data_IF_344067309262
#
_entry.id   IF_344067309262
#
_cell.length_a   1.000
_cell.length_b   1.000
_cell.length_c   1.000
_cell.angle_alpha   90.00
_cell.angle_beta   90.00
_cell.angle_gamma   90.00
#
_symmetry.space_group_name_H-M   'P 1'
#
loop_
_entity.id
_entity.type
_entity.pdbx_description
1 polymer ?
#
# COMPACT_ATOMS: atom_id res chain seq x y z
N UNK A 1 -4.46 12.49 -2.21
CA UNK A 1 -4.27 12.12 -3.63
C UNK A 1 -4.53 11.08 -4.46
N UNK A 2 -4.40 9.71 -3.85
CA UNK A 2 -5.00 8.76 -5.04
C UNK A 2 -6.28 8.44 -4.84
N UNK A 3 -7.17 8.98 -3.99
CA UNK A 3 -8.46 8.67 -3.54
C UNK A 3 -9.05 10.28 -4.92
N UNK A 4 -8.21 10.90 -5.05
CA UNK A 4 -8.78 12.41 -5.55
C UNK A 4 -8.36 12.17 -6.80
N UNK A 5 -7.64 10.73 -7.16
CA UNK A 5 -7.72 10.77 -9.04
C UNK A 5 -8.36 9.75 -9.12
N UNK A 6 -9.53 9.32 -9.29
CA UNK A 6 -10.87 8.12 -9.93
C UNK A 6 -10.64 7.99 -10.92
N UNK A 7 -9.82 8.39 -11.90
CA UNK A 7 -9.61 7.80 -13.18
C UNK A 7 -8.39 6.77 -12.90
N UNK A 8 -7.63 6.66 -11.80
CA UNK A 8 -6.22 6.13 -11.63
C UNK A 8 -6.27 5.21 -10.71
N UNK A 9 -7.44 5.25 -9.89
CA UNK A 9 -7.53 3.65 -8.62
C UNK A 9 -8.80 3.71 -8.01
N UNK A 10 -9.38 2.87 -8.30
CA UNK A 10 -10.49 2.38 -7.61
C UNK A 10 -10.70 2.97 -6.34
N UNK A 11 -11.64 3.43 -6.37
CA UNK A 11 -12.37 4.35 -4.82
C UNK A 11 -12.74 2.76 -4.39
N UNK A 12 -12.64 2.97 -2.85
CA UNK A 12 -12.85 1.95 -1.66
C UNK A 12 -12.59 2.33 -0.53
N UNK A 13 -12.84 1.30 0.79
CA UNK A 13 -13.23 1.65 2.36
C UNK A 13 -11.85 1.72 2.26
N UNK A 14 -10.93 2.16 3.28
CA UNK A 14 -9.74 2.26 3.77
C UNK A 14 -9.75 1.96 5.32
N UNK A 15 -9.04 0.68 5.76
CA UNK A 15 -9.12 0.37 7.09
C UNK A 15 -7.38 0.12 7.43
N UNK A 16 -7.17 0.46 8.63
CA UNK A 16 -5.67 0.84 8.94
C UNK A 16 -5.43 -0.47 10.12
N UNK A 17 -4.61 -1.66 9.62
CA UNK A 17 -4.26 -2.56 10.40
C UNK A 17 -2.88 -3.04 9.42
N UNK A 18 -2.12 -3.59 11.23
CA UNK A 18 -1.23 -4.24 10.40
C UNK A 18 -1.07 -5.65 10.12
N UNK A 19 -1.26 -5.76 8.64
CA UNK A 19 -1.43 -7.06 8.28
C UNK A 19 -0.14 -8.10 8.15
N UNK A 20 0.75 -7.65 8.47
CA UNK A 20 2.03 -8.26 8.31
C UNK A 20 2.22 -8.68 9.76
N UNK A 21 1.88 -8.17 11.07
CA UNK A 21 2.06 -8.66 12.58
C UNK A 21 1.64 -8.84 13.10
N UNK A 22 -0.12 -8.71 12.88
CA UNK A 22 -1.43 -9.42 13.31
C UNK A 22 -1.90 -9.47 13.00
N UNK A 23 -2.46 -10.88 13.28
CA UNK A 23 -4.02 -11.58 12.57
C UNK A 23 -5.28 -11.12 12.36
N UNK A 24 -5.77 -10.53 11.89
CA UNK A 24 -6.74 -10.29 11.17
C UNK A 24 -7.82 -10.74 12.31
N UNK A 25 -8.76 -10.29 12.68
CA UNK A 25 -9.70 -10.73 13.69
C UNK A 25 -10.89 -11.38 13.08
N UNK A 26 -11.51 -12.36 13.76
CA UNK A 26 -13.23 -12.72 12.89
C UNK A 26 -13.84 -11.98 12.37
N UNK A 27 -13.55 -10.44 13.30
CA UNK A 27 -15.26 -9.69 13.30
C UNK A 27 -14.56 -8.53 12.05
N UNK A 28 -13.24 -8.66 11.15
CA UNK A 28 -12.89 -7.80 10.04
C UNK A 28 -13.64 -8.98 9.06
N UNK A 29 -12.89 -9.99 8.79
CA UNK A 29 -13.46 -11.12 7.86
C UNK A 29 -15.00 -11.45 7.58
N UNK A 30 -15.71 -11.35 8.70
CA UNK A 30 -16.81 -11.14 8.50
C UNK A 30 -17.90 -10.00 8.16
N UNK A 31 -17.09 -9.60 7.62
CA UNK A 31 -17.63 -8.15 7.41
C UNK A 31 -17.08 -7.55 5.45
N UNK A 32 -16.61 -8.39 4.86
CA UNK A 32 -16.28 -8.66 3.88
C UNK A 32 -17.01 -9.08 3.09
N UNK A 33 -17.83 -8.83 2.17
CA UNK A 33 -18.82 -9.22 1.35
C UNK A 33 -18.24 -9.94 -0.03
N UNK A 34 -18.98 -11.01 -0.26
CA UNK A 34 -18.79 -11.46 -1.76
C UNK A 34 -18.73 -10.79 -2.52
N UNK A 35 -18.16 -10.95 -3.94
CA UNK A 35 -17.75 -9.76 -5.05
C UNK A 35 -16.81 -8.79 -4.53
N UNK A 36 -16.69 -8.93 -3.36
CA UNK A 36 -15.40 -7.57 -3.06
C UNK A 36 -14.06 -7.84 -3.62
N UNK A 37 -13.35 -6.86 -3.99
CA UNK A 37 -12.01 -6.92 -4.11
C UNK A 37 -11.39 -5.95 -2.72
N UNK A 38 -10.32 -6.68 -2.20
CA UNK A 38 -9.59 -6.74 -0.98
C UNK A 38 -8.04 -6.07 -1.17
N UNK A 39 -7.76 -5.25 -0.58
CA UNK A 39 -6.02 -4.61 -1.44
C UNK A 39 -5.31 -4.46 0.12
N UNK A 40 -4.79 -5.06 -0.38
CA UNK A 40 -3.49 -5.71 1.23
C UNK A 40 -2.72 -4.72 0.68
N UNK A 41 -2.40 -3.66 1.07
CA UNK A 41 -1.22 -2.98 1.72
C UNK A 41 -0.61 -3.14 2.56
N UNK A 42 1.56 -3.33 2.56
CA UNK A 42 2.25 -3.59 3.30
C UNK A 42 3.66 -3.06 3.14
N UNK A 43 4.61 -2.58 4.34
CA UNK A 43 5.79 -2.69 4.07
C UNK A 43 6.54 -4.11 4.10
N UNK A 44 7.69 -4.27 3.05
CA UNK A 44 8.24 -5.52 3.06
C UNK A 44 9.95 -5.42 3.86
N UNK A 45 9.99 -4.42 4.82
CA UNK A 45 10.84 -4.29 5.81
C UNK A 45 10.71 -5.31 7.54
N UNK A 46 9.97 -6.13 6.99
CA UNK A 46 9.92 -6.98 8.14
C UNK A 46 10.65 -8.22 8.28
N UNK A 47 10.91 -8.55 9.29
CA UNK A 47 11.71 -9.60 9.33
C UNK A 47 10.91 -10.92 9.65
N UNK A 48 9.74 -10.80 9.39
CA UNK A 48 8.68 -12.39 9.17
C UNK A 48 7.50 -12.43 8.86
N UNK A 49 7.49 -12.79 7.84
CA UNK A 49 6.36 -12.95 6.63
C UNK A 49 5.23 -14.06 7.39
N UNK A 50 5.66 -14.92 8.42
CA UNK A 50 4.43 -16.08 8.57
C UNK A 50 3.03 -15.16 9.14
N UNK A 51 2.78 -14.35 9.39
CA UNK A 51 1.52 -13.68 9.97
C UNK A 51 0.66 -13.16 8.73
N UNK A 52 1.34 -12.64 7.97
CA UNK A 52 0.64 -12.14 6.48
C UNK A 52 0.15 -13.45 5.68
N UNK A 53 1.38 -14.43 5.71
CA UNK A 53 0.27 -15.64 4.90
C UNK A 53 -0.59 -16.18 5.21
N UNK A 54 -0.96 -16.22 7.15
CA UNK A 54 -1.91 -16.83 7.74
C UNK A 54 -3.23 -16.07 7.24
N UNK A 55 -3.01 -14.48 7.13
CA UNK A 55 -4.09 -13.63 7.37
C UNK A 55 -4.37 -13.94 5.75
N UNK A 56 -3.55 -13.93 4.72
CA UNK A 56 -3.93 -14.64 3.34
C UNK A 56 -4.74 -15.71 3.05
N UNK A 57 -4.48 -16.79 3.93
CA UNK A 57 -5.22 -18.04 4.34
C UNK A 57 -6.59 -17.89 4.61
N UNK A 58 -6.58 -17.22 5.74
CA UNK A 58 -7.84 -16.52 6.07
C UNK A 58 -8.62 -16.14 5.28
N UNK A 59 -8.15 -14.83 5.11
CA UNK A 59 -9.29 -14.35 3.60
C UNK A 59 -9.47 -14.73 2.93
N UNK A 60 -9.02 -16.39 1.85
CA UNK A 60 -9.31 -16.73 1.10
C UNK A 60 -10.22 -17.79 1.77
N UNK A 61 -10.51 -18.35 3.25
CA UNK A 61 -11.12 -19.63 3.98
C UNK A 61 -12.37 -18.78 4.13
N UNK A 62 -12.38 -17.41 4.75
CA UNK A 62 -13.49 -17.10 5.59
C UNK A 62 -14.24 -16.05 4.48
N UNK A 63 -13.71 -16.15 3.55
CA UNK A 63 -14.10 -14.81 2.23
C UNK A 63 -14.69 -15.22 1.13
N UNK A 64 -15.31 -15.86 0.72
CA UNK A 64 -15.99 -16.44 -0.22
C UNK A 64 -16.49 -15.34 -1.95
N UNK A 65 -15.66 -15.91 -2.96
CA UNK A 65 -16.26 -15.31 -4.25
C UNK A 65 -15.15 -13.64 -4.28
N UNK A 66 -14.09 -13.72 -3.40
CA UNK A 66 -13.26 -11.94 -3.29
C UNK A 66 -12.05 -12.53 -4.03
N UNK A 67 -11.88 -10.90 -4.52
CA UNK A 67 -10.06 -10.67 -5.40
C UNK A 67 -9.22 -10.56 -4.47
N UNK A 68 -8.26 -10.84 -4.27
CA UNK A 68 -7.49 -10.02 -3.76
C UNK A 68 -6.18 -9.90 -4.41
N UNK A 69 -5.62 -8.27 -4.12
CA UNK A 69 -4.81 -7.36 -4.75
C UNK A 69 -3.92 -6.81 -3.79
N UNK A 70 -2.23 -7.31 -4.08
CA UNK A 70 -1.20 -7.36 -3.23
C UNK A 70 -0.36 -5.71 -3.43
N UNK A 71 -0.55 -5.03 -2.54
CA UNK A 71 0.54 -4.16 -2.69
C UNK A 71 2.10 -3.39 -2.27
N UNK A 72 2.81 -4.58 -2.04
CA UNK A 72 3.75 -4.65 -1.01
C UNK A 72 5.10 -3.04 -1.57
N UNK A 73 4.90 -2.29 -0.56
CA UNK A 73 5.84 -1.36 -0.57
C UNK A 73 7.45 -1.82 -0.24
N UNK A 74 8.12 -1.58 -1.30
CA UNK A 74 9.33 -2.79 -0.85
C UNK A 74 10.09 -1.44 -0.23
N UNK A 75 10.78 -2.03 1.11
CA UNK A 75 11.23 -2.12 2.04
C UNK A 75 10.00 -1.08 2.81
N UNK A 76 9.70 -0.25 2.64
CA UNK A 76 8.50 0.83 2.91
C UNK A 76 8.12 2.33 2.16
N UNK A 77 6.99 2.55 2.90
CA UNK A 77 6.40 3.93 1.79
C UNK A 77 6.99 4.76 1.53
N UNK A 78 8.42 5.29 2.16
CA UNK A 78 9.12 6.41 2.03
C UNK A 78 10.36 5.48 0.93
N UNK A 79 10.31 4.98 0.85
CA UNK A 79 11.56 4.00 -0.11
C UNK A 79 10.62 4.38 -1.64
N UNK A 80 9.01 4.14 -1.53
CA UNK A 80 8.38 3.93 -2.44
C UNK A 80 8.13 5.27 -3.23
N UNK A 81 7.77 6.66 -2.03
CA UNK A 81 7.71 7.67 -3.07
C UNK A 81 9.11 8.02 -3.47
N UNK A 82 10.39 7.93 -3.10
CA UNK A 82 11.58 7.79 -3.36
C UNK A 82 11.63 7.51 -5.35
N UNK A 83 11.27 5.99 -5.12
CA UNK A 83 11.80 5.38 -6.14
C UNK A 83 10.02 6.23 -7.40
N UNK A 84 9.37 6.25 -6.92
CA UNK A 84 8.06 7.19 -7.87
C UNK A 84 8.54 8.96 -8.18
N UNK A 85 8.58 9.57 -7.12
CA UNK A 85 8.58 10.68 -7.38
C UNK A 85 10.59 10.94 -8.12
N UNK A 86 10.81 12.09 -8.68
CA UNK A 86 11.95 12.82 -9.00
C UNK A 86 12.89 13.48 -7.29
N UNK A 87 12.88 12.86 -6.47
CA UNK A 87 13.52 13.04 -5.45
C UNK A 87 14.31 12.53 -4.88
N UNK A 88 15.11 12.96 -3.94
CA UNK A 88 16.47 12.35 -3.42
C UNK A 88 16.14 11.96 -2.29
N UNK A 89 15.00 12.36 -1.42
CA UNK A 89 14.74 11.56 -0.08
C UNK A 89 13.04 12.56 0.00
N UNK A 90 12.76 12.03 1.20
CA UNK A 90 11.22 12.19 1.25
C UNK A 90 11.08 13.61 2.05
N UNK A 91 12.27 13.68 2.16
CA UNK A 91 12.20 15.46 3.09
C UNK A 91 11.98 16.31 2.15
N UNK A 92 12.24 15.94 0.29
CA UNK A 92 11.97 17.15 0.04
C UNK A 92 10.59 17.07 -0.41
N UNK A 93 9.73 16.35 -0.29
CA UNK A 93 8.47 16.60 -0.39
C UNK A 93 7.42 17.83 0.25
N UNK A 94 8.59 17.93 1.85
CA UNK A 94 7.56 18.05 3.01
C UNK A 94 8.48 19.33 3.27
N UNK A 95 9.66 19.06 3.30
CA UNK A 95 10.61 20.64 4.23
C UNK A 95 10.99 20.53 5.64
N UNK A 96 10.63 18.41 6.10
CA UNK A 96 11.09 18.29 7.35
C UNK A 96 12.49 18.81 7.64
N UNK A 97 12.58 18.59 8.77
CA UNK A 97 13.52 18.69 9.50
C UNK A 97 14.33 16.85 9.46
N UNK A 98 14.24 16.12 9.82
CA UNK A 98 14.17 14.60 9.47
C UNK A 98 13.25 13.71 8.97
N UNK A 99 13.75 13.04 8.84
CA UNK A 99 12.89 11.30 8.23
C UNK A 99 12.18 10.88 9.16
N UNK A 100 12.01 10.78 10.58
CA UNK A 100 11.14 10.84 11.52
C UNK A 100 9.98 11.94 11.27
N UNK A 101 9.86 13.10 11.09
CA UNK A 101 9.37 13.75 10.97
C UNK A 101 7.99 13.78 9.83
N UNK A 102 8.97 13.34 8.91
CA UNK A 102 8.42 13.28 7.40
C UNK A 102 6.70 12.81 7.76
N UNK A 103 6.52 11.72 8.01
CA UNK A 103 5.44 10.81 7.96
C UNK A 103 4.19 11.81 8.84
N UNK A 104 4.64 12.92 9.92
CA UNK A 104 3.73 13.48 10.30
C UNK A 104 3.44 14.77 9.87
N UNK A 105 4.40 15.18 9.00
CA UNK A 105 4.37 16.39 8.12
C UNK A 105 3.39 16.00 6.65
N UNK A 106 3.74 14.91 6.46
CA UNK A 106 3.38 14.52 4.98
C UNK A 106 1.76 14.50 5.41
N UNK A 107 1.26 13.63 7.01
CA UNK A 107 -0.21 13.65 6.75
C UNK A 107 -0.65 15.04 7.14
N UNK A 108 0.03 16.10 7.44
CA UNK A 108 -0.16 17.44 7.59
C UNK A 108 -0.86 18.06 6.68
N UNK A 109 -0.24 17.94 5.25
CA UNK A 109 -0.04 18.44 4.09
C UNK A 109 -1.99 18.93 3.70
N UNK A 110 -1.61 19.90 3.33
CA UNK A 110 -3.46 20.64 2.99
C UNK A 110 -3.64 19.66 1.32
N UNK A 111 -2.44 19.75 0.50
CA UNK A 111 -2.92 19.37 -0.96
C UNK A 111 -1.85 18.47 -1.25
N UNK A 112 -1.53 17.27 -0.66
CA UNK A 112 -0.40 16.15 -1.14
C UNK A 112 -0.78 15.45 -2.48
N UNK A 113 -1.74 15.68 -3.14
CA UNK A 113 -1.50 15.47 -4.97
C UNK A 113 -0.57 16.47 -5.30
N UNK A 114 -1.31 17.97 -5.11
CA UNK A 114 -0.20 19.23 -5.76
C UNK A 114 1.40 18.74 -5.35
N UNK A 115 1.77 18.31 -4.42
CA UNK A 115 3.25 18.32 -3.87
C UNK A 115 3.74 17.26 -4.46
N UNK A 116 2.70 16.11 -4.82
CA UNK A 116 3.40 14.55 -5.79
C UNK A 116 3.33 15.11 -7.33
N UNK A 117 2.17 15.43 -7.51
CA UNK A 117 2.54 16.32 -8.77
C UNK A 117 3.82 17.33 -9.16
N UNK A 118 4.17 17.87 -8.34
CA UNK A 118 5.27 18.95 -8.60
C UNK A 118 6.63 17.91 -8.60
N UNK A 119 6.80 16.91 -7.97
CA UNK A 119 7.40 15.80 -7.69
C UNK A 119 7.61 14.74 -8.89
N UNK A 120 6.70 15.35 -9.50
CA UNK A 120 6.51 14.32 -10.74
C UNK A 120 6.42 12.72 -10.66
N UNK A 121 5.72 12.57 -9.88
CA UNK A 121 4.93 11.18 -9.07
C UNK A 121 5.04 10.27 -10.78
N UNK A 122 5.58 8.89 -10.66
CA UNK A 122 5.42 8.57 -11.87
C UNK A 122 3.92 7.28 -11.01
N UNK A 123 3.01 7.13 -11.69
CA UNK A 123 1.93 6.22 -11.12
C UNK A 123 2.31 4.55 -11.20
N UNK A 124 3.02 4.88 -12.42
CA UNK A 124 3.21 3.18 -13.43
C UNK A 124 4.65 2.62 -12.50
N UNK A 125 5.29 3.39 -11.84
CA UNK A 125 5.92 2.54 -10.31
C UNK A 125 5.91 2.64 -9.43
N UNK A 126 4.73 2.59 -9.23
CA UNK A 126 4.26 2.59 -7.64
C UNK A 126 3.84 0.80 -7.49
N UNK A 127 4.38 0.41 -6.61
CA UNK A 127 4.02 -1.34 -6.36
C UNK A 127 4.61 -2.14 -7.45
N UNK A 128 5.49 -1.04 -8.68
CA UNK A 128 6.12 -2.29 -9.49
C UNK A 128 7.17 -3.32 -9.28
N UNK A 129 7.59 -2.38 -8.07
CA UNK A 129 9.12 -2.96 -7.37
C UNK A 129 8.88 -4.64 -7.46
N UNK A 130 10.02 -5.20 -7.48
CA UNK A 130 10.04 -6.80 -7.25
C UNK A 130 10.24 -6.56 -5.48
N UNK A 131 9.38 -7.65 -4.66
CA UNK A 131 9.96 -7.84 -3.64
C UNK A 131 10.57 -8.81 -3.40
N UNK A 132 11.47 -9.16 -1.99
CA UNK A 132 12.00 -10.16 -1.98
C UNK A 132 12.13 -11.26 -2.42
N UNK A 133 12.64 -12.79 -1.87
CA UNK A 133 12.70 -13.97 -2.05
C UNK A 133 11.38 -14.43 -0.74
N UNK A 134 11.39 -13.72 0.26
CA UNK A 134 10.53 -13.82 1.10
C UNK A 134 9.12 -13.58 1.00
N UNK A 135 9.35 -12.85 0.35
CA UNK A 135 7.66 -12.44 -0.04
C UNK A 135 7.16 -13.37 -1.62
N UNK A 136 7.93 -13.91 -1.80
CA UNK A 136 7.98 -14.95 -3.25
C UNK A 136 6.27 -15.45 -3.46
N UNK A 137 5.74 -15.87 -2.20
CA UNK A 137 4.41 -16.11 -2.39
C UNK A 137 3.01 -14.95 -2.36
N UNK A 138 3.82 -13.42 -2.38
CA UNK A 138 2.96 -12.68 -3.10
C UNK A 138 2.60 -12.69 -4.02
N UNK A 139 1.36 -12.46 -5.16
CA UNK A 139 0.85 -12.65 -5.83
C UNK A 139 1.42 -10.67 -6.91
N UNK A 140 2.19 -10.85 -8.38
CA UNK A 140 2.43 -9.67 -8.58
C UNK A 140 1.05 -8.85 -9.39
N UNK A 141 0.05 -8.91 -8.90
CA UNK A 141 -0.63 -7.96 -9.12
C UNK A 141 -1.34 -6.56 -8.61
N UNK A 142 -0.29 -5.66 -8.34
CA UNK A 142 -0.56 -4.57 -8.15
C UNK A 142 -1.41 -3.31 -9.12
N UNK A 143 -0.96 -4.12 -10.17
CA UNK A 143 -1.53 -3.07 -11.66
C UNK A 143 -3.43 -3.39 -11.90
N UNK A 144 -3.83 -4.81 -11.26
CA UNK A 144 -5.65 -4.53 -11.30
C UNK A 144 -6.51 -3.53 -10.36
N UNK A 145 -5.15 -2.69 -9.62
CA UNK A 145 -6.38 -1.59 -9.17
C UNK A 145 -6.17 -0.41 -9.64
N UNK A 146 -5.46 -0.19 -10.61
CA UNK A 146 -4.89 0.90 -11.09
C UNK A 146 -5.89 0.95 -12.77
N UNK A 147 -6.75 1.82 -12.79
CA UNK A 147 -7.36 1.80 -14.09
C UNK A 147 -6.55 2.35 -15.35
N UNK A 148 -6.98 1.80 -16.22
CA UNK A 148 -6.80 2.43 -17.76
C UNK A 148 -6.75 3.49 -17.93
#
# INVERSE_FOLDING_TARGET
ALKENPQKIQPGRIKIFNVVQEPLPKSQLITIQAGTTVVLMFDTDVPHTACLKENIKRLSLFCTKIKLVFLPQVLNFEDELVRCCEIKSVIDLTHSRSNKDFKRDFCALKNVRMVLEKANLNLEKLWAKDTSSEFSFVPKNSHEIKTK
#
